data_IF_655237641196
#
_entry.id   IF_655237641196
#
_cell.length_a   1.000
_cell.length_b   1.000
_cell.length_c   1.000
_cell.angle_alpha   90.00
_cell.angle_beta   90.00
_cell.angle_gamma   90.00
#
_symmetry.space_group_name_H-M   'P 1'
#
loop_
_entity.id
_entity.type
_entity.pdbx_description
1 polymer ?
#
# COMPACT_ATOMS: atom_id res chain seq x y z
N UNK A 1 -2.15 -6.98 -28.55
CA UNK A 1 -2.08 -7.78 -27.85
C UNK A 1 -3.07 -7.50 -26.64
N UNK A 2 -4.32 -7.57 -26.61
CA UNK A 2 -4.86 -7.29 -25.79
C UNK A 2 -4.66 -7.86 -24.25
N UNK A 3 -3.87 -6.87 -23.35
CA UNK A 3 -3.63 -7.18 -22.25
C UNK A 3 -4.44 -7.43 -21.09
N UNK A 4 -5.64 -8.64 -20.80
CA UNK A 4 -6.44 -8.89 -19.94
C UNK A 4 -5.85 -8.31 -18.91
N UNK A 5 -6.72 -6.94 -18.01
CA UNK A 5 -7.25 -6.51 -16.78
C UNK A 5 -7.32 -7.65 -16.00
N UNK A 6 -6.28 -8.31 -15.70
CA UNK A 6 -7.10 -9.44 -14.52
C UNK A 6 -6.50 -8.76 -12.99
N UNK A 7 -7.86 -8.30 -12.81
CA UNK A 7 -7.47 -7.53 -10.98
C UNK A 7 -6.92 -8.68 -10.12
N UNK A 8 -5.78 -8.79 -9.66
CA UNK A 8 -4.78 -9.02 -8.35
C UNK A 8 -5.75 -9.40 -6.91
N UNK A 9 -5.68 -10.50 -5.97
CA UNK A 9 -6.58 -10.36 -5.21
C UNK A 9 -5.06 -9.81 -4.11
N UNK A 10 -5.50 -8.66 -3.41
CA UNK A 10 -4.73 -7.59 -2.35
C UNK A 10 -4.50 -8.53 -0.83
N UNK A 11 -2.91 -8.94 -0.67
CA UNK A 11 -2.70 -8.89 0.93
C UNK A 11 -2.45 -7.62 1.65
N UNK A 12 -2.79 -7.31 2.48
CA UNK A 12 -2.95 -6.35 3.45
C UNK A 12 -2.72 -6.60 4.66
N UNK A 13 -1.26 -5.93 4.94
CA UNK A 13 -0.34 -6.39 6.36
C UNK A 13 0.06 -4.81 6.78
N UNK A 14 0.35 -4.86 8.19
CA UNK A 14 1.02 -3.13 8.78
C UNK A 14 1.89 -4.18 9.12
N UNK A 15 3.28 -3.29 8.45
CA UNK A 15 4.80 -3.63 8.54
C UNK A 15 5.92 -2.54 9.54
N UNK A 16 6.57 -2.83 10.49
CA UNK A 16 7.23 -2.07 11.19
C UNK A 16 8.29 -1.94 10.29
N UNK A 17 8.66 -0.47 10.23
CA UNK A 17 9.44 0.31 9.03
C UNK A 17 10.66 0.84 9.92
N UNK A 18 10.12 1.57 11.36
CA UNK A 18 10.78 2.23 11.95
C UNK A 18 10.50 1.99 13.37
N UNK A 19 11.45 1.81 14.06
CA UNK A 19 11.42 2.08 15.88
C UNK A 19 12.00 3.57 16.40
N UNK A 20 11.14 4.22 16.90
CA UNK A 20 11.82 5.70 17.00
C UNK A 20 11.85 5.90 18.96
N UNK A 21 12.30 5.28 19.56
CA UNK A 21 12.61 4.96 21.16
C UNK A 21 11.46 4.95 21.86
N UNK A 22 10.85 3.02 20.92
CA UNK A 22 10.02 2.55 21.62
C UNK A 22 8.96 2.39 21.26
N UNK A 23 8.90 3.55 19.91
CA UNK A 23 7.43 3.89 19.18
C UNK A 23 7.36 3.34 17.68
N UNK A 24 6.98 2.46 17.57
CA UNK A 24 7.11 1.91 16.14
C UNK A 24 5.95 2.83 15.14
N UNK A 25 6.94 3.12 13.67
CA UNK A 25 6.15 3.23 12.80
C UNK A 25 5.61 2.32 12.12
N UNK A 26 4.61 2.69 11.39
CA UNK A 26 4.19 0.84 10.35
C UNK A 26 3.78 1.54 9.64
N UNK A 27 4.02 0.89 8.15
CA UNK A 27 3.55 1.21 6.83
C UNK A 27 2.65 0.21 6.62
N UNK A 28 1.48 0.50 6.19
CA UNK A 28 0.79 -0.62 5.24
C UNK A 28 0.75 -0.84 4.01
N UNK A 29 1.26 -1.94 3.99
CA UNK A 29 1.56 -2.53 2.13
C UNK A 29 0.15 -3.26 2.07
N UNK A 30 -0.03 -2.81 0.72
CA UNK A 30 -0.91 -3.54 -0.04
C UNK A 30 -0.22 -4.46 -1.53
N UNK A 31 -0.43 -6.12 -1.06
CA UNK A 31 1.07 -6.37 -2.05
C UNK A 31 -0.04 -7.62 -2.81
N UNK A 32 -0.05 -7.21 -4.08
CA UNK A 32 -0.39 -8.54 -5.36
C UNK A 32 -0.26 -9.64 -4.61
N UNK A 33 -1.17 -10.54 -4.84
CA UNK A 33 -1.11 -11.72 -4.54
C UNK A 33 -0.30 -12.63 -6.14
N UNK A 34 0.56 -12.48 -6.42
CA UNK A 34 1.32 -13.52 -7.62
C UNK A 34 2.54 -13.93 -7.57
N UNK A 35 3.10 -14.15 -8.79
CA UNK A 35 4.91 -14.65 -8.85
C UNK A 35 5.61 -13.23 -9.00
N UNK A 36 5.02 -12.03 -9.51
CA UNK A 36 5.81 -11.07 -9.74
C UNK A 36 6.90 -11.02 -11.00
N UNK A 37 7.90 -10.14 -10.62
CA UNK A 37 7.93 -8.84 -10.30
C UNK A 37 6.64 -7.81 -10.13
N UNK A 38 6.67 -7.12 -8.97
CA UNK A 38 5.13 -5.92 -9.55
C UNK A 38 6.02 -4.60 -8.77
N UNK A 39 5.65 -3.73 -9.47
CA UNK A 39 6.79 -2.34 -8.84
C UNK A 39 6.32 -2.19 -8.01
N UNK A 40 6.60 -1.00 -7.08
CA UNK A 40 6.22 -0.53 -5.72
C UNK A 40 5.98 1.30 -5.84
N UNK A 41 4.93 1.51 -5.10
CA UNK A 41 4.51 3.25 -5.18
C UNK A 41 4.82 3.16 -3.78
N UNK A 42 5.04 4.38 -3.52
CA UNK A 42 5.33 5.14 -1.76
C UNK A 42 4.07 6.17 -2.33
N UNK A 43 2.73 5.95 -1.11
CA UNK A 43 1.61 6.98 -1.12
C UNK A 43 1.48 8.00 0.13
N UNK A 44 1.52 9.08 0.12
CA UNK A 44 1.78 9.42 0.82
C UNK A 44 0.73 10.85 1.77
N UNK A 45 0.12 10.39 2.46
CA UNK A 45 -1.57 11.24 2.53
C UNK A 45 -1.46 12.59 2.85
N UNK A 46 -2.62 13.20 2.59
CA UNK A 46 -2.01 14.35 3.04
C UNK A 46 -2.96 15.02 4.40
N UNK A 47 -3.43 16.19 3.96
CA UNK A 47 -4.04 16.39 5.54
C UNK A 47 -2.93 17.40 6.79
N UNK A 48 -1.59 17.95 6.31
CA UNK A 48 -0.95 18.53 6.90
C UNK A 48 0.11 18.67 8.42
N UNK A 49 -0.30 16.80 8.56
CA UNK A 49 -0.25 16.66 9.66
C UNK A 49 -1.16 16.89 10.97
N UNK A 50 -2.10 17.40 10.70
CA UNK A 50 -3.41 17.58 11.93
C UNK A 50 -4.39 16.92 11.55
N UNK A 51 -4.35 16.01 10.18
CA UNK A 51 -6.21 15.37 9.89
C UNK A 51 -5.42 14.15 9.26
N UNK A 52 -6.35 13.46 9.45
CA UNK A 52 -6.16 11.48 8.97
C UNK A 52 -5.13 11.08 9.65
N UNK A 53 -5.59 9.80 9.53
CA UNK A 53 -4.64 8.80 9.87
C UNK A 53 -3.54 7.92 8.49
N UNK A 54 -2.91 7.16 9.36
CA UNK A 54 -2.25 6.20 8.57
C UNK A 54 -3.49 5.16 7.22
N UNK A 55 -4.50 5.03 7.40
CA UNK A 55 -5.45 4.25 7.11
C UNK A 55 -6.16 5.25 5.89
N UNK A 56 -5.92 6.69 6.13
CA UNK A 56 -6.68 7.46 4.48
C UNK A 56 -5.66 7.27 3.38
N UNK A 57 -6.48 6.48 2.08
CA UNK A 57 -6.40 6.19 1.12
C UNK A 57 -6.72 4.99 1.32
N UNK A 58 -6.48 3.78 2.42
CA UNK A 58 -6.46 2.39 1.75
C UNK A 58 -7.88 1.93 0.55
N UNK A 59 -8.71 2.50 0.46
CA UNK A 59 -9.61 2.17 -0.75
C UNK A 59 -8.89 2.44 -1.80
N UNK A 60 -8.08 3.62 -2.07
CA UNK A 60 -7.63 3.83 -3.12
C UNK A 60 -6.34 3.17 -3.48
N UNK A 61 -5.90 2.87 -2.43
CA UNK A 61 -4.42 1.69 -2.50
C UNK A 61 -4.60 0.58 -2.74
N UNK A 62 -5.82 0.08 -2.28
CA UNK A 62 -6.15 -1.56 -2.35
C UNK A 62 -6.68 -1.48 -3.84
N UNK A 63 -7.35 -0.16 -4.53
CA UNK A 63 -7.85 -0.17 -6.10
C UNK A 63 -7.03 -0.23 -6.76
N UNK A 64 -5.66 0.58 -6.41
CA UNK A 64 -4.34 0.17 -7.04
C UNK A 64 -3.82 -0.82 -6.94
N UNK A 65 -3.44 -1.55 -6.08
CA UNK A 65 -3.03 -2.77 -5.74
C UNK A 65 -3.14 -3.63 -6.67
N UNK A 66 -4.64 -3.55 -6.86
CA UNK A 66 -5.27 -4.46 -7.74
C UNK A 66 -5.24 -4.49 -9.46
N UNK A 67 -4.07 -3.34 -9.54
CA UNK A 67 -3.83 -3.51 -11.13
C UNK A 67 -2.20 -4.13 -10.95
N UNK A 68 -1.72 -4.64 -10.02
CA UNK A 68 -0.28 -5.42 -10.14
C UNK A 68 0.85 -4.20 -9.41
N UNK A 69 0.49 -3.70 -9.02
CA UNK A 69 1.29 -2.77 -8.57
C UNK A 69 1.42 -2.95 -6.43
N UNK A 70 2.81 -2.81 -6.28
CA UNK A 70 3.00 -3.16 -4.18
C UNK A 70 2.82 -1.65 -4.37
N UNK A 71 1.42 -1.33 -3.49
CA UNK A 71 1.70 0.02 -2.37
C UNK A 71 2.07 0.64 -0.88
N UNK A 72 3.22 0.72 -0.80
CA UNK A 72 3.22 1.18 0.54
C UNK A 72 2.76 2.32 0.99
N UNK A 73 2.17 2.22 2.32
CA UNK A 73 1.62 4.19 2.41
C UNK A 73 2.01 3.89 3.98
#
# INVERSE_FOLDING_TARGET
MTTRTQAYSVDIADVEYLNHSGSPLLARLFKPQGTGPFPIVIELHGGAWVRGDRLNGDAANEALAKTGVIVAH
#
